data_IF_724178874706
#
_entry.id   IF_724178874706
#
_cell.length_a   1.000
_cell.length_b   1.000
_cell.length_c   1.000
_cell.angle_alpha   90.00
_cell.angle_beta   90.00
_cell.angle_gamma   90.00
#
_symmetry.space_group_name_H-M   'P 1'
#
loop_
_entity.id
_entity.type
_entity.pdbx_description
1 polymer ?
#
# COMPACT_ATOMS: atom_id res chain seq x y z
N UNK A 1 39.54 -22.40 -57.93
CA UNK A 1 39.18 -22.89 -56.67
C UNK A 1 40.16 -22.01 -55.57
N UNK A 2 41.02 -21.99 -55.85
CA UNK A 2 42.31 -21.38 -54.46
C UNK A 2 41.75 -19.64 -54.88
N UNK A 3 41.48 -19.21 -55.71
CA UNK A 3 41.20 -17.59 -55.53
C UNK A 3 39.80 -17.84 -54.90
N UNK A 4 38.68 -18.51 -54.76
CA UNK A 4 37.47 -18.47 -54.37
C UNK A 4 38.40 -18.14 -52.93
N UNK A 5 38.77 -19.29 -52.56
CA UNK A 5 39.45 -19.63 -50.95
C UNK A 5 39.74 -18.29 -50.34
N UNK A 6 40.60 -17.48 -51.20
CA UNK A 6 41.21 -16.23 -50.81
C UNK A 6 40.35 -14.90 -50.39
N UNK A 7 39.71 -15.12 -51.74
CA UNK A 7 37.92 -14.28 -51.57
C UNK A 7 37.15 -14.46 -50.19
N UNK A 8 36.76 -15.66 -49.66
CA UNK A 8 36.65 -15.93 -48.58
C UNK A 8 37.26 -15.78 -47.58
N UNK A 9 38.56 -16.02 -47.49
CA UNK A 9 39.69 -15.42 -46.20
C UNK A 9 39.59 -13.92 -45.93
N UNK A 10 39.27 -13.23 -46.73
CA UNK A 10 39.52 -11.77 -46.77
C UNK A 10 38.16 -11.66 -45.90
N UNK A 11 37.01 -11.98 -46.36
CA UNK A 11 35.50 -11.62 -46.29
C UNK A 11 35.25 -11.98 -44.36
N UNK A 12 35.98 -12.50 -44.26
CA UNK A 12 36.03 -13.13 -42.46
C UNK A 12 37.12 -12.47 -41.53
N UNK A 13 38.20 -11.75 -42.45
CA UNK A 13 39.30 -10.96 -41.87
C UNK A 13 38.69 -9.54 -41.39
N UNK A 14 37.72 -8.87 -42.30
CA UNK A 14 36.90 -7.73 -42.10
C UNK A 14 35.38 -7.97 -41.35
N UNK A 15 35.40 -8.98 -40.04
CA UNK A 15 34.57 -8.90 -39.13
C UNK A 15 34.25 -7.63 -38.08
N UNK A 16 33.88 -6.53 -38.28
CA UNK A 16 33.51 -5.57 -37.43
C UNK A 16 32.30 -5.97 -36.83
N UNK A 17 32.80 -5.87 -35.29
CA UNK A 17 31.75 -5.83 -34.37
C UNK A 17 31.05 -4.76 -33.91
N UNK A 18 29.59 -4.09 -34.40
CA UNK A 18 28.64 -3.04 -34.37
C UNK A 18 28.13 -3.30 -33.08
N UNK A 19 28.54 -2.26 -31.97
CA UNK A 19 27.70 -2.28 -30.50
C UNK A 19 26.63 -1.26 -31.34
N UNK A 20 25.21 -1.84 -30.80
CA UNK A 20 23.92 -1.47 -31.19
C UNK A 20 23.43 -0.71 -29.53
N UNK A 21 24.14 0.05 -28.88
CA UNK A 21 23.43 0.36 -28.03
C UNK A 21 23.26 2.08 -28.11
N UNK A 22 22.49 2.59 -27.23
CA UNK A 22 21.81 3.95 -27.67
C UNK A 22 22.38 4.47 -25.99
N UNK A 23 23.29 5.96 -27.10
CA UNK A 23 23.43 6.69 -26.19
C UNK A 23 22.56 7.99 -26.25
N UNK A 24 22.41 8.73 -24.83
CA UNK A 24 22.18 10.13 -25.20
C UNK A 24 22.75 10.47 -24.46
N UNK A 25 23.38 11.61 -24.84
CA UNK A 25 24.45 12.57 -24.15
C UNK A 25 25.72 11.81 -23.91
N UNK A 26 26.03 10.52 -24.20
CA UNK A 26 27.48 9.82 -23.77
C UNK A 26 27.60 9.43 -25.08
N UNK A 27 28.90 9.15 -25.61
CA UNK A 27 29.54 8.69 -27.02
C UNK A 27 30.23 7.01 -26.47
N UNK A 28 29.81 6.74 -24.84
CA UNK A 28 30.09 5.69 -23.92
C UNK A 28 29.27 4.69 -22.93
N UNK A 29 27.96 4.57 -23.53
CA UNK A 29 26.57 4.14 -23.09
C UNK A 29 27.36 3.21 -21.65
N UNK A 30 26.72 3.18 -20.89
CA UNK A 30 26.87 2.06 -19.17
C UNK A 30 25.61 0.75 -19.55
N UNK A 31 24.79 0.94 -20.57
CA UNK A 31 23.84 0.27 -20.69
C UNK A 31 23.30 -0.12 -22.37
N UNK A 32 22.39 -0.90 -22.58
CA UNK A 32 21.46 -1.12 -23.93
C UNK A 32 20.78 0.71 -24.24
N UNK A 33 20.56 0.94 -23.17
CA UNK A 33 19.74 2.79 -23.24
C UNK A 33 20.42 3.50 -22.35
N UNK A 34 21.19 4.64 -22.76
CA UNK A 34 22.08 5.52 -21.63
C UNK A 34 21.91 6.71 -22.09
N UNK A 35 21.27 7.53 -20.80
CA UNK A 35 20.33 8.88 -20.81
C UNK A 35 21.49 9.71 -19.84
N UNK A 36 22.71 10.37 -20.43
CA UNK A 36 23.53 11.34 -19.52
C UNK A 36 22.78 13.18 -19.81
N UNK A 37 21.88 13.38 -19.14
CA UNK A 37 21.95 14.90 -18.70
C UNK A 37 21.85 15.23 -17.28
N UNK A 38 22.00 16.33 -17.36
CA UNK A 38 22.28 17.36 -16.01
C UNK A 38 21.50 18.17 -15.22
N UNK A 39 20.14 18.39 -16.45
CA UNK A 39 19.37 19.15 -15.84
C UNK A 39 17.86 18.36 -16.71
N UNK A 40 17.56 17.59 -18.01
CA UNK A 40 16.93 16.68 -18.61
C UNK A 40 16.63 15.99 -18.08
N UNK A 41 15.21 15.64 -17.65
CA UNK A 41 14.77 13.73 -17.52
C UNK A 41 14.13 13.44 -18.73
N UNK A 42 13.72 11.81 -18.73
CA UNK A 42 13.57 11.21 -19.67
C UNK A 42 11.59 11.30 -19.43
N UNK A 43 11.04 11.63 -20.48
CA UNK A 43 9.54 11.42 -21.19
C UNK A 43 9.29 10.04 -20.97
N UNK A 44 8.74 9.22 -20.19
CA UNK A 44 8.31 7.89 -20.23
C UNK A 44 6.68 8.12 -21.33
N UNK A 45 6.55 7.29 -22.27
CA UNK A 45 5.23 7.31 -22.79
C UNK A 45 3.90 7.52 -21.75
N UNK A 46 2.86 9.00 -21.82
CA UNK A 46 1.96 8.36 -21.09
C UNK A 46 0.27 7.85 -21.89
N UNK A 47 -0.26 6.92 -21.02
CA UNK A 47 -1.26 6.16 -22.02
C UNK A 47 -2.39 6.16 -20.99
N UNK A 48 -3.47 5.79 -21.60
CA UNK A 48 -4.78 5.92 -20.54
C UNK A 48 -4.63 4.19 -20.26
N UNK A 49 -4.68 3.62 -19.28
CA UNK A 49 -4.87 2.02 -19.21
C UNK A 49 -6.33 1.60 -18.97
N UNK A 50 -7.19 1.20 -19.85
CA UNK A 50 -8.23 0.92 -19.49
C UNK A 50 -8.56 -0.16 -18.07
N UNK A 51 -7.92 -1.31 -18.02
CA UNK A 51 -7.68 -2.24 -16.89
C UNK A 51 -6.45 -2.73 -17.05
N UNK A 52 -6.29 -3.39 -15.44
CA UNK A 52 -4.78 -3.74 -15.22
C UNK A 52 -4.60 -5.16 -16.24
N UNK A 53 -5.75 -5.68 -17.09
CA UNK A 53 -5.17 -6.65 -18.12
C UNK A 53 -5.49 -6.13 -19.50
N UNK A 54 -4.94 -4.69 -19.95
CA UNK A 54 -5.46 -4.27 -20.60
C UNK A 54 -4.39 -4.28 -21.69
N UNK A 55 -4.21 -4.83 -22.62
CA UNK A 55 -3.34 -5.79 -23.67
C UNK A 55 -3.44 -4.65 -24.89
N UNK A 56 -4.08 -3.96 -25.34
CA UNK A 56 -4.18 -3.28 -26.46
C UNK A 56 -3.97 -1.83 -26.57
N UNK A 57 -3.66 -0.78 -25.19
CA UNK A 57 -3.69 0.44 -25.71
C UNK A 57 -1.96 0.80 -25.61
N UNK A 58 -1.16 -0.56 -25.46
CA UNK A 58 0.12 -0.25 -25.30
C UNK A 58 0.36 -1.64 -26.45
N UNK A 59 1.04 -0.95 -27.84
CA UNK A 59 1.23 -1.64 -28.85
C UNK A 59 3.04 -1.90 -28.73
N UNK A 60 3.39 -3.24 -29.15
CA UNK A 60 5.16 -2.89 -29.13
C UNK A 60 4.93 -3.22 -30.73
N UNK A 61 6.57 -2.69 -31.74
CA UNK A 61 6.44 -2.83 -32.70
C UNK A 61 7.05 -4.42 -32.71
N UNK A 62 6.07 -5.26 -33.59
CA UNK A 62 6.35 -6.57 -34.19
C UNK A 62 5.55 -7.38 -33.80
N UNK A 63 4.53 -6.96 -33.11
CA UNK A 63 2.91 -7.86 -32.80
C UNK A 63 2.89 -8.79 -31.60
N UNK A 64 3.78 -9.03 -30.67
CA UNK A 64 3.93 -10.67 -30.30
C UNK A 64 3.25 -10.08 -28.69
N UNK A 65 2.73 -8.81 -29.01
CA UNK A 65 1.70 -8.40 -27.47
C UNK A 65 2.72 -7.60 -26.87
N UNK A 66 2.83 -7.23 -25.47
CA UNK A 66 3.31 -6.45 -24.62
C UNK A 66 4.36 -7.17 -24.14
N UNK A 67 5.41 -6.73 -23.77
CA UNK A 67 6.89 -7.26 -23.58
C UNK A 67 6.81 -7.37 -22.07
N UNK A 68 7.12 -8.67 -21.57
CA UNK A 68 7.30 -8.05 -19.89
C UNK A 68 8.44 -7.04 -19.70
N UNK A 69 8.55 -6.20 -18.46
CA UNK A 69 8.67 -4.87 -17.69
C UNK A 69 8.84 -4.19 -18.86
N UNK A 70 7.90 -3.77 -19.63
CA UNK A 70 7.38 -2.62 -20.66
C UNK A 70 6.76 -1.60 -19.90
N UNK A 71 7.40 -0.21 -19.56
CA UNK A 71 6.85 0.67 -19.05
C UNK A 71 6.12 1.80 -19.34
N UNK A 72 4.97 2.42 -18.97
CA UNK A 72 4.73 3.68 -19.39
C UNK A 72 3.88 4.29 -17.91
N UNK A 73 3.71 5.61 -18.15
CA UNK A 73 2.97 6.60 -17.05
C UNK A 73 1.64 6.61 -17.58
N UNK A 74 0.63 6.17 -16.39
CA UNK A 74 -0.68 5.64 -16.94
C UNK A 74 -1.23 7.05 -16.61
N UNK A 75 -2.04 7.69 -17.04
CA UNK A 75 -2.58 8.94 -16.96
C UNK A 75 -3.81 8.81 -15.73
N UNK A 76 -4.54 7.89 -15.66
CA UNK A 76 -5.24 7.80 -14.76
C UNK A 76 -7.23 8.60 -15.19
N UNK A 77 -7.37 8.55 -16.37
CA UNK A 77 -8.40 8.92 -16.78
C UNK A 77 -8.96 7.76 -17.17
N UNK A 78 -8.29 6.68 -17.84
CA UNK A 78 -8.54 4.81 -18.29
C UNK A 78 -9.71 4.26 -16.96
N UNK A 79 -10.14 3.38 -16.99
CA UNK A 79 -10.86 2.79 -15.80
C UNK A 79 -9.30 1.97 -14.84
N UNK A 80 -8.10 1.86 -15.31
CA UNK A 80 -7.38 1.58 -13.99
C UNK A 80 -6.84 2.96 -13.27
N UNK A 81 -6.77 3.10 -12.05
CA UNK A 81 -6.48 3.80 -11.09
C UNK A 81 -5.38 3.31 -9.61
N UNK A 82 -4.44 4.02 -9.23
CA UNK A 82 -4.40 5.58 -9.66
C UNK A 82 -3.78 5.63 -11.00
N UNK A 83 -3.45 7.00 -11.04
CA UNK A 83 -2.40 7.48 -12.33
C UNK A 83 -1.55 6.92 -11.31
N UNK A 84 -0.01 7.17 -12.32
CA UNK A 84 1.28 6.69 -12.10
C UNK A 84 2.30 5.66 -12.76
N UNK A 85 2.91 5.40 -12.53
CA UNK A 85 4.22 4.54 -13.36
C UNK A 85 3.70 2.83 -12.58
N UNK A 86 3.70 2.40 -14.25
CA UNK A 86 3.08 1.09 -14.55
C UNK A 86 4.35 0.38 -15.41
N UNK A 87 4.21 -1.21 -14.93
CA UNK A 87 5.07 -2.07 -15.59
C UNK A 87 3.98 -3.20 -16.29
N UNK A 88 4.91 -3.47 -16.93
CA UNK A 88 3.70 -4.88 -17.61
C UNK A 88 4.14 -6.28 -17.14
N UNK A 89 3.84 -6.91 -16.56
CA UNK A 89 3.80 -8.28 -15.51
C UNK A 89 4.28 -9.53 -16.31
N UNK A 90 3.75 -9.84 -17.59
CA UNK A 90 3.53 -10.64 -18.53
C UNK A 90 1.87 -10.86 -18.74
N UNK A 91 0.85 -10.42 -17.99
CA UNK A 91 -0.49 -10.66 -17.74
C UNK A 91 -1.31 -9.33 -17.12
N UNK A 92 -0.49 -8.31 -16.06
CA UNK A 92 -0.83 -7.47 -15.63
C UNK A 92 -0.13 -6.22 -15.73
N UNK A 93 -1.22 -4.90 -15.90
CA UNK A 93 0.14 -3.72 -15.15
C UNK A 93 -0.14 -3.56 -13.76
N UNK A 94 1.27 -3.41 -13.89
CA UNK A 94 1.62 -3.46 -11.81
C UNK A 94 2.15 -1.77 -11.95
N UNK A 95 1.42 -1.23 -11.09
CA UNK A 95 1.92 0.09 -10.31
C UNK A 95 3.56 0.06 -10.09
N UNK A 96 4.70 0.92 -10.12
CA UNK A 96 6.34 0.91 -9.56
C UNK A 96 5.98 1.53 -8.67
N UNK A 97 5.73 2.07 -8.11
CA UNK A 97 5.73 3.03 -6.90
C UNK A 97 4.07 3.49 -6.70
N UNK A 98 3.72 2.66 -5.19
CA UNK A 98 2.71 3.25 -4.78
C UNK A 98 2.81 4.53 -3.87
N UNK A 99 2.66 5.65 -4.10
CA UNK A 99 2.66 6.61 -3.11
C UNK A 99 1.41 6.95 -2.65
N UNK A 100 0.22 5.83 -2.10
CA UNK A 100 -0.76 5.64 -1.09
C UNK A 100 0.13 5.63 0.38
N UNK A 101 -0.58 5.91 1.29
CA UNK A 101 -0.15 5.87 2.63
C UNK A 101 -0.42 4.03 3.04
N UNK A 102 0.60 3.27 3.04
CA UNK A 102 -0.09 2.24 3.38
C UNK A 102 -0.17 1.53 4.71
N UNK A 103 -0.62 2.51 5.67
CA UNK A 103 -1.15 2.53 7.12
C UNK A 103 -1.93 3.88 7.61
N UNK A 104 -2.91 3.65 8.17
CA UNK A 104 -3.34 4.59 8.81
C UNK A 104 -3.98 4.28 10.14
N UNK A 105 -3.94 5.02 11.12
CA UNK A 105 -4.27 5.43 12.48
C UNK A 105 -5.32 6.45 13.30
N UNK A 106 -5.83 5.64 13.72
CA UNK A 106 -7.25 6.54 13.92
C UNK A 106 -8.14 5.73 15.15
N UNK A 107 -9.07 6.11 15.61
CA UNK A 107 -9.63 6.26 16.92
C UNK A 107 -10.92 6.66 16.57
N UNK A 108 -11.59 5.88 17.38
CA UNK A 108 -13.51 5.74 17.47
C UNK A 108 -13.76 5.51 18.44
N UNK A 109 -15.06 5.63 19.16
CA UNK A 109 -15.85 5.66 20.29
C UNK A 109 -17.13 4.49 19.86
N UNK A 110 -17.24 3.28 20.94
CA UNK A 110 -18.52 2.83 20.34
C UNK A 110 -19.62 3.04 21.62
N UNK A 111 -20.17 3.89 21.42
CA UNK A 111 -21.12 4.48 22.58
C UNK A 111 -22.77 3.84 22.30
N UNK A 112 -23.11 2.92 21.26
CA UNK A 112 -24.51 2.09 20.70
C UNK A 112 -24.31 1.03 20.34
N UNK A 113 -25.17 0.29 20.57
CA UNK A 113 -25.55 -1.10 19.91
C UNK A 113 -25.85 -1.15 18.55
N UNK A 114 -25.40 -1.88 17.74
CA UNK A 114 -25.74 -2.28 16.56
C UNK A 114 -24.12 -2.13 15.61
N UNK A 115 -24.31 -2.02 14.08
CA UNK A 115 -23.37 -1.75 13.35
C UNK A 115 -23.07 -0.14 13.26
N UNK A 116 -21.73 0.29 13.49
CA UNK A 116 -21.18 1.29 13.08
C UNK A 116 -20.47 1.38 11.71
N UNK A 117 -20.45 2.39 11.26
CA UNK A 117 -19.67 2.68 10.04
C UNK A 117 -18.51 3.55 10.09
N UNK A 118 -17.20 3.24 9.85
CA UNK A 118 -16.43 3.68 9.69
C UNK A 118 -15.84 4.54 8.34
N UNK A 119 -15.80 5.71 8.42
CA UNK A 119 -16.21 6.02 6.92
C UNK A 119 -14.49 7.10 7.08
N UNK A 120 -14.28 7.68 5.89
CA UNK A 120 -13.11 8.72 5.44
C UNK A 120 -11.72 8.39 5.36
N UNK A 121 -11.63 7.07 5.73
CA UNK A 121 -10.50 5.86 5.62
C UNK A 121 -9.90 7.02 4.09
N UNK A 122 -8.32 6.95 3.87
CA UNK A 122 -7.70 7.46 2.75
C UNK A 122 -7.21 6.43 1.78
N UNK A 123 -7.83 5.00 2.18
CA UNK A 123 -7.54 3.80 1.51
C UNK A 123 -8.40 2.90 1.52
N UNK A 124 -9.25 2.20 0.45
CA UNK A 124 -9.65 0.57 1.25
C UNK A 124 -8.37 -0.33 2.05
N UNK A 125 -8.75 -0.50 3.54
CA UNK A 125 -8.04 -1.07 3.88
C UNK A 125 -7.80 -2.53 3.64
N UNK A 126 -6.87 -3.60 3.48
CA UNK A 126 -6.77 -4.85 3.48
C UNK A 126 -6.71 -5.51 5.12
N UNK A 127 -6.32 -4.98 6.08
CA UNK A 127 -6.41 -5.49 6.91
C UNK A 127 -6.85 -3.94 8.09
N UNK A 128 -7.40 -4.10 8.69
CA UNK A 128 -7.24 -3.63 10.20
C UNK A 128 -7.08 -4.15 11.44
N UNK A 129 -6.61 -3.90 12.08
CA UNK A 129 -6.04 -4.13 13.85
C UNK A 129 -6.71 -3.03 14.52
N UNK A 130 -7.74 -3.53 15.62
CA UNK A 130 -7.96 -2.65 16.31
C UNK A 130 -7.76 -3.39 18.28
N UNK A 131 -7.57 -2.18 18.53
CA UNK A 131 -7.59 -2.69 20.27
C UNK A 131 -8.24 -1.24 21.03
N UNK A 132 -9.29 -1.89 21.97
CA UNK A 132 -10.53 -1.16 22.35
C UNK A 132 -10.16 -1.29 23.76
N UNK A 133 -10.11 -0.68 24.46
CA UNK A 133 -10.72 -0.68 26.02
C UNK A 133 -11.95 0.01 26.69
N UNK A 134 -13.20 -0.77 27.64
CA UNK A 134 -14.14 -0.64 27.95
C UNK A 134 -14.43 0.45 28.69
N UNK A 135 -15.26 1.62 29.12
CA UNK A 135 -15.70 2.92 29.58
C UNK A 135 -15.13 3.74 29.13
N UNK A 136 -14.15 3.76 27.76
CA UNK A 136 -13.86 5.26 27.34
C UNK A 136 -15.22 5.96 26.55
N UNK A 137 -15.69 6.63 27.61
CA UNK A 137 -16.75 7.01 26.79
C UNK A 137 -16.97 8.90 26.16
N UNK A 138 -15.33 9.18 26.24
CA UNK A 138 -15.17 10.41 25.69
C UNK A 138 -13.78 10.47 25.41
N UNK A 139 -13.31 11.04 24.53
CA UNK A 139 -11.87 11.34 23.56
C UNK A 139 -11.02 12.69 25.12
N UNK A 140 -11.77 13.25 25.66
CA UNK A 140 -11.23 13.64 26.36
C UNK A 140 -12.48 13.61 27.60
N UNK A 141 -11.59 12.94 28.91
CA UNK A 141 -12.13 12.35 30.74
C UNK A 141 -11.02 12.49 31.23
N UNK A 142 -10.98 13.24 32.19
CA UNK A 142 -10.22 13.51 33.43
C UNK A 142 -10.83 13.69 34.75
N UNK A 143 -12.10 13.02 34.99
CA UNK A 143 -12.68 12.68 36.12
C UNK A 143 -12.73 11.36 36.96
N UNK A 144 -13.13 11.43 38.28
CA UNK A 144 -13.85 10.54 38.74
C UNK A 144 -14.83 9.74 38.31
N UNK A 145 -14.73 8.14 38.60
CA UNK A 145 -15.94 7.52 37.65
C UNK A 145 -17.26 8.25 38.36
N UNK A 146 -17.72 8.31 39.36
CA UNK A 146 -19.05 9.06 39.89
C UNK A 146 -19.78 7.96 40.36
N UNK A 147 -19.64 6.47 40.67
CA UNK A 147 -20.21 5.57 40.61
C UNK A 147 -19.67 5.71 42.70
N UNK A 148 -20.81 4.19 43.14
CA UNK A 148 -20.71 4.21 44.40
C UNK A 148 -19.52 3.19 44.31
N UNK A 149 -18.74 2.43 45.80
CA UNK A 149 -18.07 1.31 45.91
C UNK A 149 -19.19 0.36 45.34
N UNK A 150 -18.39 -0.87 44.93
CA UNK A 150 -18.96 -2.13 44.53
C UNK A 150 -20.31 -2.42 44.19
N UNK A 151 -20.07 -1.61 43.12
CA UNK A 151 -21.69 -0.61 41.81
C UNK A 151 -21.31 -1.60 40.83
N UNK A 152 -21.90 -2.44 40.20
CA UNK A 152 -22.61 -3.63 39.51
C UNK A 152 -22.82 -2.59 38.42
N UNK A 153 -22.50 -1.28 37.90
CA UNK A 153 -22.64 -0.14 36.84
C UNK A 153 -21.39 -0.57 35.92
N UNK A 154 -21.65 0.12 34.26
CA UNK A 154 -20.40 0.05 33.47
C UNK A 154 -18.81 0.44 34.06
N UNK A 155 -19.09 1.92 34.93
CA UNK A 155 -17.84 2.09 36.00
C UNK A 155 -16.79 1.11 36.78
N UNK A 156 -17.96 0.05 37.50
CA UNK A 156 -16.75 -1.19 37.85
C UNK A 156 -16.34 -2.25 37.08
N UNK A 157 -17.26 -2.09 35.83
CA UNK A 157 -15.99 -3.17 34.76
C UNK A 157 -14.76 -2.92 34.25
N UNK A 158 -13.76 -3.58 34.16
CA UNK A 158 -12.68 -3.26 33.34
C UNK A 158 -12.49 -4.29 32.35
N UNK A 159 -12.30 -3.87 31.10
CA UNK A 159 -12.07 -4.99 29.87
C UNK A 159 -11.15 -4.25 28.79
N UNK A 160 -10.61 -5.20 28.19
CA UNK A 160 -9.91 -4.80 27.13
C UNK A 160 -10.06 -5.97 26.17
N UNK A 161 -10.08 -5.74 24.83
CA UNK A 161 -10.15 -6.22 23.39
C UNK A 161 -8.72 -6.03 22.18
N UNK A 162 -8.45 -7.27 21.94
CA UNK A 162 -7.99 -6.62 20.60
C UNK A 162 -8.57 -7.64 19.45
N UNK A 163 -7.91 -7.40 18.16
CA UNK A 163 -8.73 -8.29 16.98
C UNK A 163 -8.02 -7.75 16.08
N UNK A 164 -8.30 -8.26 14.95
CA UNK A 164 -8.01 -8.10 13.40
C UNK A 164 -9.98 -8.31 12.36
N UNK A 165 -9.39 -7.65 11.68
CA UNK A 165 -10.26 -8.32 10.24
C UNK A 165 -9.09 -8.20 9.17
N UNK A 166 -9.28 -9.22 8.54
CA UNK A 166 -8.33 -9.33 6.85
C UNK A 166 -9.18 -9.74 5.81
N UNK A 167 -9.09 -9.07 4.86
CA UNK A 167 -9.53 -9.46 3.23
C UNK A 167 -8.56 -9.44 2.40
N UNK A 168 -7.58 -10.38 2.31
CA UNK A 168 -6.97 -10.94 1.87
C UNK A 168 -7.06 -12.02 0.73
N UNK A 169 -8.11 -13.13 0.85
CA UNK A 169 -8.77 -14.45 0.82
C UNK A 169 -9.92 -14.46 -0.08
N UNK A 170 -10.75 -13.03 -0.18
CA UNK A 170 -11.68 -12.91 -1.39
C UNK A 170 -12.86 -12.92 -0.57
N UNK A 171 -12.70 -13.57 1.32
CA UNK A 171 -13.88 -13.64 2.68
C UNK A 171 -12.69 -12.53 3.83
N UNK A 172 -13.57 -12.19 4.21
CA UNK A 172 -13.30 -11.57 5.73
C UNK A 172 -13.08 -12.21 6.77
N UNK A 173 -11.66 -12.83 7.25
CA UNK A 173 -11.42 -13.51 8.23
C UNK A 173 -11.14 -12.34 9.14
N UNK A 174 -12.02 -12.61 10.33
CA UNK A 174 -11.90 -11.87 11.99
C UNK A 174 -11.68 -13.11 13.01
N UNK A 175 -10.99 -11.95 13.93
CA UNK A 175 -10.89 -13.02 15.26
C UNK A 175 -10.75 -11.75 16.52
N UNK A 176 -11.47 -12.15 17.52
CA UNK A 176 -10.88 -10.90 18.74
C UNK A 176 -11.09 -11.66 19.88
N UNK A 177 -9.74 -11.00 20.69
CA UNK A 177 -9.78 -11.72 22.05
C UNK A 177 -10.27 -10.59 22.96
N UNK A 178 -11.19 -10.84 24.26
CA UNK A 178 -11.38 -10.15 25.26
C UNK A 178 -11.27 -10.78 26.48
N UNK A 179 -10.17 -9.79 27.37
CA UNK A 179 -10.36 -10.16 28.86
C UNK A 179 -10.90 -8.62 29.17
N UNK A 180 -10.98 -8.74 30.90
CA UNK A 180 -12.03 -8.31 31.62
C UNK A 180 -12.60 -8.94 33.00
N UNK A 181 -12.81 -7.86 33.63
CA UNK A 181 -13.10 -8.28 34.79
C UNK A 181 -14.02 -7.55 35.34
N UNK A 182 -14.93 -7.89 36.37
CA UNK A 182 -16.08 -6.97 37.00
C UNK A 182 -16.13 -7.51 38.81
N UNK A 183 -15.81 -6.43 39.42
CA UNK A 183 -15.89 -6.58 41.29
C UNK A 183 -16.97 -5.82 42.13
N UNK A 184 -17.55 -6.88 43.04
CA UNK A 184 -17.80 -6.20 44.17
C UNK A 184 -16.64 -6.00 45.12
N UNK A 185 -15.35 -5.56 44.17
CA UNK A 185 -13.84 -5.59 45.61
C UNK A 185 -13.32 -4.69 44.78
N UNK A 186 -13.61 -4.16 43.26
CA UNK A 186 -12.06 -3.65 42.61
C UNK A 186 -13.27 -2.11 42.55
N UNK A 187 -12.52 -0.89 43.46
CA UNK A 187 -13.20 0.25 43.20
C UNK A 187 -12.35 1.21 43.06
N UNK A 188 -12.93 2.15 42.77
CA UNK A 188 -12.46 3.79 41.85
C UNK A 188 -11.71 3.47 40.74
N UNK A 189 -12.49 2.72 39.96
CA UNK A 189 -11.46 2.58 38.44
C UNK A 189 -11.33 3.71 37.44
N UNK A 190 -10.24 4.64 37.99
CA UNK A 190 -9.97 5.81 37.26
C UNK A 190 -9.54 5.80 36.13
N UNK A 191 -9.78 6.59 35.10
CA UNK A 191 -9.93 6.64 33.72
C UNK A 191 -9.19 8.16 33.04
N UNK A 192 -8.44 8.02 32.00
CA UNK A 192 -7.72 9.49 31.71
C UNK A 192 -8.05 8.78 29.99
N UNK A 193 -8.26 9.71 29.04
CA UNK A 193 -8.19 9.73 27.96
C UNK A 193 -7.71 11.17 27.46
N UNK A 194 -7.30 11.29 25.99
CA UNK A 194 -6.76 12.59 25.35
C UNK A 194 -7.16 12.46 23.82
N UNK A 195 -7.43 13.90 23.62
CA UNK A 195 -7.90 13.97 22.25
C UNK A 195 -6.67 14.27 21.52
N UNK A 196 -5.65 14.97 22.18
CA UNK A 196 -4.95 15.61 21.37
C UNK A 196 -3.67 14.70 21.34
N UNK A 197 -3.57 13.10 22.64
CA UNK A 197 -2.13 12.48 22.64
C UNK A 197 -3.07 10.88 22.50
N UNK A 198 -2.82 9.99 21.30
CA UNK A 198 -2.96 8.85 21.44
C UNK A 198 -3.17 7.46 22.74
N UNK A 199 -3.41 8.45 23.78
CA UNK A 199 -3.03 7.46 25.18
C UNK A 199 -4.17 7.18 26.01
N UNK A 200 -4.86 6.33 26.15
CA UNK A 200 -5.65 6.00 27.25
C UNK A 200 -4.93 5.14 28.47
N UNK A 201 -5.66 5.56 29.25
CA UNK A 201 -4.79 4.70 30.90
C UNK A 201 -5.52 4.57 31.70
N UNK A 202 -5.86 3.22 32.53
CA UNK A 202 -6.56 3.04 33.82
C UNK A 202 -5.17 2.86 34.59
N UNK A 203 -5.45 3.72 35.84
CA UNK A 203 -5.27 3.75 37.05
C UNK A 203 -6.56 3.28 38.14
N UNK A 204 -5.94 2.20 39.01
CA UNK A 204 -6.41 2.50 40.48
C UNK A 204 -5.44 2.97 41.52
N UNK A 205 -6.39 3.49 42.69
CA UNK A 205 -5.28 3.63 44.00
C UNK A 205 -4.95 2.66 44.50
#
# INVERSE_FOLDING_TARGET
>A
MKKVLYLSLIGRLLSFTVKAQVGIGTASPEAALDVVSSNSGVLIPRVTLSSKTDNTTVSIPGGAGIVVSTMVYNDGVGGLKPAGFYYWSGTNWLQLIKPEKQVYMGKFIINTSGSQRISGLPFKPKRIEFVAYANVDSYNLNADNGSSNNDNTKEGYFGFMAGYADQSGGAVVQQIIQGGGSSNSINDVSRYASNSHCIGIRYAN
#
